data_IF_283024040474
#
_entry.id   IF_283024040474
#
_cell.length_a   1.000
_cell.length_b   1.000
_cell.length_c   1.000
_cell.angle_alpha   90.00
_cell.angle_beta   90.00
_cell.angle_gamma   90.00
#
_symmetry.space_group_name_H-M   'P 1'
#
loop_
_entity.id
_entity.type
_entity.pdbx_description
1 polymer ?
#
# COMPACT_ATOMS: atom_id res chain seq x y z
N UNK A 1 -3.14 0.80 42.19
CA UNK A 1 -3.64 0.98 40.89
C UNK A 1 -2.04 1.04 40.43
N UNK A 2 -1.58 -0.26 39.57
CA UNK A 2 0.03 0.14 39.59
C UNK A 2 -0.23 0.81 38.41
N UNK A 3 0.58 1.94 37.77
CA UNK A 3 0.34 2.67 36.74
C UNK A 3 1.45 1.69 35.45
N UNK A 4 0.28 1.38 34.70
CA UNK A 4 1.16 0.35 33.28
C UNK A 4 1.97 1.60 32.95
N UNK A 5 3.38 0.95 32.70
CA UNK A 5 4.57 1.47 32.24
C UNK A 5 4.33 2.21 31.19
N UNK A 6 4.48 3.41 30.31
CA UNK A 6 3.91 3.81 29.40
C UNK A 6 4.59 2.82 27.93
N UNK A 7 3.80 2.50 27.65
CA UNK A 7 3.94 1.28 26.08
C UNK A 7 5.03 2.90 25.41
N UNK A 8 6.58 1.93 25.29
CA UNK A 8 7.67 2.80 23.97
C UNK A 8 6.79 2.37 22.91
N UNK A 9 6.13 3.25 22.23
CA UNK A 9 5.92 2.76 20.43
C UNK A 9 7.11 3.04 20.17
N UNK A 10 7.42 2.47 19.06
CA UNK A 10 8.18 2.85 18.08
C UNK A 10 7.42 4.82 17.27
N UNK A 11 8.48 5.33 17.05
CA UNK A 11 8.21 6.65 16.42
C UNK A 11 7.13 6.44 15.29
N UNK A 12 6.79 5.94 14.21
CA UNK A 12 6.14 5.34 13.42
C UNK A 12 4.84 5.33 13.82
N UNK A 13 4.61 4.18 14.92
CA UNK A 13 3.29 3.82 15.34
C UNK A 13 2.70 4.67 16.28
N UNK A 14 1.59 5.14 15.94
CA UNK A 14 0.24 6.25 16.20
C UNK A 14 -0.62 5.30 17.15
N UNK A 15 -0.87 6.04 18.16
CA UNK A 15 -2.62 6.01 18.77
C UNK A 15 -3.63 6.42 18.31
N UNK A 16 -4.88 5.63 18.37
CA UNK A 16 -5.73 6.13 17.77
C UNK A 16 -7.12 5.90 18.85
N UNK A 17 -8.26 6.30 19.42
CA UNK A 17 -8.91 6.25 20.11
C UNK A 17 -10.25 5.65 19.18
N UNK A 18 -11.13 4.30 19.25
CA UNK A 18 -11.67 3.62 18.48
C UNK A 18 -12.90 3.39 19.09
N UNK A 19 -13.95 4.49 19.06
CA UNK A 19 -15.48 3.83 19.57
C UNK A 19 -15.68 2.44 19.16
N UNK A 20 -16.02 1.78 19.84
CA UNK A 20 -16.27 0.04 19.06
C UNK A 20 -17.87 0.28 19.26
N UNK A 21 -18.46 -0.73 18.42
CA UNK A 21 -19.87 -1.15 18.31
C UNK A 21 -21.25 -0.94 19.94
N UNK A 22 -20.48 -1.35 20.94
CA UNK A 22 -21.18 -1.46 22.06
C UNK A 22 -20.82 -0.02 22.73
N UNK A 23 -20.42 0.64 22.24
CA UNK A 23 -20.15 1.89 23.18
C UNK A 23 -18.64 2.41 23.97
N UNK A 24 -18.22 1.54 24.07
CA UNK A 24 -17.26 1.40 24.50
C UNK A 24 -15.68 1.74 23.65
N UNK A 25 -14.91 3.08 24.57
CA UNK A 25 -13.74 3.44 23.83
C UNK A 25 -12.42 2.56 24.15
N UNK A 26 -11.61 2.27 23.04
CA UNK A 26 -10.19 1.57 23.20
C UNK A 26 -9.67 1.94 22.37
N UNK A 27 -8.13 2.34 22.54
CA UNK A 27 -7.10 3.10 21.86
C UNK A 27 -6.51 1.30 21.31
N UNK A 28 -6.51 2.06 20.10
CA UNK A 28 -5.90 1.30 19.01
C UNK A 28 -4.63 1.67 18.49
N UNK A 29 -3.34 0.94 18.41
CA UNK A 29 -2.22 1.36 17.56
C UNK A 29 -2.27 0.55 16.11
N UNK A 30 -2.02 2.10 15.48
CA UNK A 30 -1.94 2.30 14.10
C UNK A 30 -0.25 1.79 13.48
N UNK A 31 0.20 0.61 12.99
CA UNK A 31 1.45 0.39 12.08
C UNK A 31 1.38 1.22 10.96
N UNK A 32 2.20 1.85 10.54
CA UNK A 32 2.49 1.92 8.77
C UNK A 32 2.05 0.60 8.15
N UNK A 33 1.44 0.60 6.61
CA UNK A 33 2.05 0.07 6.00
C UNK A 33 3.19 -0.14 5.73
N UNK A 34 3.88 -1.71 5.73
CA UNK A 34 5.19 -1.90 5.44
C UNK A 34 5.84 -1.70 3.42
N UNK A 35 6.13 -1.03 3.44
CA UNK A 35 6.79 -0.60 2.01
C UNK A 35 8.45 -0.87 1.56
N UNK A 36 8.92 -1.13 0.44
CA UNK A 36 10.29 -0.91 0.09
C UNK A 36 10.33 -0.21 -1.40
N UNK A 37 11.67 0.44 -1.59
CA UNK A 37 11.77 1.32 -2.75
C UNK A 37 11.20 2.30 -2.34
N UNK A 38 10.68 3.12 -3.56
CA UNK A 38 10.99 2.70 -5.20
C UNK A 38 12.22 2.47 -5.13
N UNK A 39 12.61 1.68 -6.12
CA UNK A 39 14.21 1.01 -6.40
C UNK A 39 14.18 1.04 -8.23
N UNK A 40 15.19 1.54 -9.08
CA UNK A 40 15.01 1.28 -10.06
C UNK A 40 15.97 -0.22 -10.28
N UNK A 41 15.33 -0.87 -11.62
CA UNK A 41 15.95 -2.58 -11.87
C UNK A 41 15.83 -2.27 -13.17
N UNK A 42 16.88 -3.16 -13.97
CA UNK A 42 16.67 -3.85 -15.43
C UNK A 42 15.63 -5.10 -15.72
N UNK A 43 14.99 -4.58 -16.42
CA UNK A 43 13.91 -5.72 -16.87
C UNK A 43 14.85 -6.89 -17.31
N UNK A 44 14.32 -8.49 -17.59
CA UNK A 44 14.85 -9.67 -18.53
C UNK A 44 15.13 -9.31 -19.71
N UNK A 45 13.86 -8.13 -20.76
CA UNK A 45 14.65 -7.79 -21.52
C UNK A 45 15.57 -6.74 -21.89
N UNK A 46 16.19 -6.00 -21.00
CA UNK A 46 17.17 -5.14 -20.85
C UNK A 46 16.42 -3.66 -20.74
N UNK A 47 15.28 -3.78 -20.55
CA UNK A 47 14.90 -2.45 -20.35
C UNK A 47 14.82 -1.68 -19.09
N UNK A 48 14.25 -0.70 -18.74
CA UNK A 48 14.83 -0.19 -17.32
C UNK A 48 12.83 -0.29 -16.41
N UNK A 49 13.05 -0.21 -15.26
CA UNK A 49 11.94 -0.10 -14.58
C UNK A 49 11.77 0.51 -13.11
N UNK A 50 10.88 0.71 -12.75
CA UNK A 50 10.75 1.06 -11.44
C UNK A 50 10.14 0.20 -10.67
N UNK A 51 10.20 -0.27 -9.47
CA UNK A 51 10.00 -1.43 -8.56
C UNK A 51 9.50 -0.41 -7.30
N UNK A 52 8.01 -0.97 -6.66
CA UNK A 52 7.41 -0.09 -5.37
C UNK A 52 7.04 -1.42 -4.53
N UNK A 53 7.12 -1.33 -3.28
CA UNK A 53 6.80 -2.09 -2.64
C UNK A 53 5.50 -1.14 -1.67
N UNK A 54 4.38 -1.39 -1.39
CA UNK A 54 3.52 -1.22 -0.28
C UNK A 54 2.36 -1.59 -0.12
N UNK A 55 2.18 -2.07 1.59
CA UNK A 55 1.54 -2.86 1.84
C UNK A 55 1.16 -4.40 1.01
N UNK A 56 2.45 -4.86 0.86
CA UNK A 56 2.74 -6.07 0.30
C UNK A 56 2.05 -6.20 -1.03
N UNK A 57 1.68 -4.86 -1.61
CA UNK A 57 1.54 -5.05 -2.82
C UNK A 57 2.96 -4.29 -4.24
N UNK A 58 3.59 -4.77 -4.64
CA UNK A 58 4.07 -4.58 -5.44
C UNK A 58 4.04 -4.04 -7.10
N UNK A 59 4.26 -2.73 -6.80
CA UNK A 59 4.04 -1.93 -8.23
C UNK A 59 5.44 -2.14 -9.33
N UNK A 60 5.63 -2.52 -10.47
CA UNK A 60 6.39 -2.45 -11.50
C UNK A 60 6.23 -1.85 -12.57
N UNK A 61 6.79 -0.52 -12.65
CA UNK A 61 6.85 0.70 -14.50
C UNK A 61 7.85 0.40 -14.70
N UNK A 62 7.94 0.18 -16.35
CA UNK A 62 8.61 0.00 -16.85
C UNK A 62 8.90 1.60 -17.62
N UNK A 63 9.92 1.94 -18.02
CA UNK A 63 10.05 3.27 -18.80
C UNK A 63 9.30 3.60 -19.80
N UNK A 64 9.33 2.30 -20.33
CA UNK A 64 9.07 2.51 -22.10
C UNK A 64 7.10 2.53 -21.95
N UNK A 65 6.71 2.24 -20.59
CA UNK A 65 4.91 2.17 -20.61
C UNK A 65 4.51 3.07 -19.99
N UNK A 66 2.89 2.87 -20.27
CA UNK A 66 2.26 4.19 -19.18
C UNK A 66 1.01 2.96 -18.83
N UNK A 67 1.75 1.95 -18.11
CA UNK A 67 1.03 1.02 -17.60
C UNK A 67 2.42 0.47 -16.20
N UNK A 68 1.35 -0.08 -15.41
CA UNK A 68 2.41 -0.52 -14.12
C UNK A 68 1.74 -1.83 -13.80
N UNK A 69 2.26 -2.81 -13.96
CA UNK A 69 2.23 -4.33 -13.54
C UNK A 69 1.97 -4.70 -12.00
N UNK A 70 1.18 -5.16 -11.39
CA UNK A 70 0.88 -5.52 -9.49
C UNK A 70 1.17 -6.85 -9.24
N UNK A 71 1.94 -6.89 -8.16
CA UNK A 71 2.11 -8.52 -7.79
C UNK A 71 2.14 -8.42 -6.17
N UNK A 72 2.00 -9.70 -5.72
CA UNK A 72 1.90 -9.63 -3.98
C UNK A 72 3.09 -10.03 -3.71
N UNK A 73 4.01 -9.19 -2.63
CA UNK A 73 5.35 -10.08 -1.62
C UNK A 73 5.78 -8.75 -1.18
N UNK A 74 7.22 -9.18 -1.59
CA UNK A 74 8.39 -8.06 -1.63
C UNK A 74 9.27 -7.95 -2.90
N UNK A 75 9.60 -6.87 -2.50
CA UNK A 75 10.89 -6.70 -3.93
C UNK A 75 11.65 -7.68 -4.43
N UNK A 76 11.79 -8.51 -3.78
CA UNK A 76 12.84 -10.03 -4.36
C UNK A 76 11.58 -11.06 -4.22
N UNK A 77 10.51 -11.16 -4.15
CA UNK A 77 9.81 -12.36 -4.11
C UNK A 77 7.99 -12.07 -4.14
N UNK A 78 7.90 -11.83 -5.60
CA UNK A 78 6.12 -11.43 -5.70
C UNK A 78 5.66 -12.08 -6.54
N UNK A 79 4.55 -12.73 -6.39
CA UNK A 79 3.68 -13.45 -6.85
C UNK A 79 2.82 -12.14 -8.50
N UNK A 80 2.46 -12.44 -9.16
CA UNK A 80 2.04 -11.80 -10.41
C UNK A 80 0.29 -11.42 -10.04
N UNK A 81 -0.26 -10.40 -9.92
CA UNK A 81 -1.87 -10.32 -9.71
C UNK A 81 -2.49 -9.84 -11.05
N UNK A 82 -2.09 -8.08 -11.22
CA UNK A 82 -2.93 -7.62 -12.30
C UNK A 82 -1.83 -7.17 -12.95
N UNK A 83 -2.34 -6.89 -14.27
CA UNK A 83 -0.96 -6.66 -15.36
C UNK A 83 -1.75 -5.39 -16.14
N UNK A 84 -1.07 -4.47 -16.26
CA UNK A 84 -1.37 -3.06 -17.40
C UNK A 84 -2.20 -2.61 -16.69
N UNK A 85 -1.93 -2.26 -15.55
CA UNK A 85 -2.53 -1.21 -14.85
C UNK A 85 -2.64 0.46 -15.43
N UNK A 86 -2.99 1.60 -15.71
CA UNK A 86 -2.98 2.67 -16.30
C UNK A 86 -2.53 3.38 -15.57
N UNK A 87 -1.37 4.14 -15.63
CA UNK A 87 -0.90 5.25 -14.73
C UNK A 87 -0.61 6.17 -15.64
N UNK A 88 -0.80 7.50 -14.42
CA UNK A 88 -0.78 8.83 -15.18
C UNK A 88 0.14 9.36 -14.90
N UNK A 89 1.50 10.34 -15.80
CA UNK A 89 2.20 11.42 -15.40
C UNK A 89 3.42 10.54 -15.90
N UNK A 90 4.47 11.43 -15.55
CA UNK A 90 6.06 10.91 -15.80
C UNK A 90 6.39 10.14 -14.95
N UNK A 91 7.32 9.41 -15.89
CA UNK A 91 7.92 8.09 -15.01
C UNK A 91 8.84 8.70 -13.79
N UNK A 92 9.00 7.88 -12.78
CA UNK A 92 9.60 8.92 -11.73
C UNK A 92 9.41 8.34 -10.68
N UNK A 93 10.26 7.81 -9.19
CA UNK A 93 9.98 7.20 -8.32
C UNK A 93 8.55 7.96 -7.26
N UNK A 94 8.29 8.99 -7.43
CA UNK A 94 7.32 10.07 -6.55
C UNK A 94 6.31 9.60 -6.58
N UNK A 95 6.64 9.76 -8.49
CA UNK A 95 4.73 9.15 -9.14
C UNK A 95 4.93 7.83 -8.83
N UNK A 96 5.65 6.97 -9.26
CA UNK A 96 5.23 5.20 -8.74
C UNK A 96 5.08 5.38 -7.16
N UNK A 97 5.54 5.79 -6.68
CA UNK A 97 5.21 5.77 -5.01
C UNK A 97 3.68 5.92 -4.98
N UNK A 98 3.17 7.37 -5.01
CA UNK A 98 1.94 7.87 -5.07
C UNK A 98 1.13 7.18 -5.75
N UNK A 99 1.34 6.80 -7.25
CA UNK A 99 0.13 5.47 -7.42
C UNK A 99 -0.12 4.59 -6.85
N UNK A 100 1.16 3.59 -6.60
CA UNK A 100 1.15 2.57 -5.57
C UNK A 100 0.15 2.68 -4.18
N UNK A 101 0.54 3.75 -3.45
CA UNK A 101 -0.18 4.35 -2.48
C UNK A 101 -1.59 4.16 -2.46
N UNK A 102 -2.21 5.26 -3.61
CA UNK A 102 -3.40 5.46 -3.86
C UNK A 102 -4.01 4.16 -3.97
N UNK A 103 -3.29 3.30 -5.30
CA UNK A 103 -3.85 2.21 -5.52
C UNK A 103 -4.56 1.54 -4.54
N UNK A 104 -3.38 0.94 -3.68
CA UNK A 104 -4.03 -0.05 -2.70
C UNK A 104 -4.86 0.82 -1.10
N UNK A 105 -4.86 1.89 -1.06
CA UNK A 105 -5.71 2.93 -0.27
C UNK A 105 -7.50 2.45 -0.97
N UNK A 106 -7.02 2.26 -2.31
CA UNK A 106 -9.06 2.54 -3.07
C UNK A 106 -9.02 0.98 -2.78
N UNK A 107 -7.98 0.12 -2.94
CA UNK A 107 -8.43 -1.44 -3.24
C UNK A 107 -8.91 -1.75 -2.14
N UNK A 108 -8.36 -1.46 -1.14
CA UNK A 108 -8.44 -2.11 0.94
C UNK A 108 -9.98 -1.08 1.13
N UNK A 109 -10.50 0.14 0.39
CA UNK A 109 -11.05 0.11 1.29
C UNK A 109 -12.62 -0.31 0.40
N UNK A 110 -12.44 -0.98 -0.96
CA UNK A 110 -13.79 -1.94 -1.13
C UNK A 110 -13.89 -3.25 0.27
N UNK A 111 -12.95 -3.16 0.87
CA UNK A 111 -13.38 -4.56 2.06
C UNK A 111 -13.36 -3.62 3.46
N UNK A 112 -13.23 -2.31 3.79
CA UNK A 112 -13.86 -1.51 4.88
C UNK A 112 -15.38 -1.93 5.32
N UNK A 113 -15.62 -2.54 6.76
CA UNK A 113 -17.02 -2.49 6.86
C UNK A 113 -17.77 -1.03 6.79
N UNK A 114 -18.65 -0.81 5.72
CA UNK A 114 -19.58 -0.14 5.61
C UNK A 114 -18.99 0.92 4.20
N UNK A 115 -18.54 -0.21 3.19
CA UNK A 115 -18.67 0.17 1.67
C UNK A 115 -19.68 -0.65 1.01
N UNK A 116 -20.76 -0.64 1.43
CA UNK A 116 -22.13 -1.65 0.47
C UNK A 116 -21.66 -1.20 -0.81
N UNK A 117 -21.77 -2.63 -1.57
CA UNK A 117 -22.03 -2.55 -3.15
C UNK A 117 -23.48 -1.92 -3.10
N UNK A 118 -23.16 -0.70 -4.28
CA UNK A 118 -24.25 -0.63 -4.89
C UNK A 118 -23.83 -0.63 -6.30
N UNK A 119 -23.75 -1.95 -6.63
CA UNK A 119 -24.42 -2.50 -8.37
C UNK A 119 -25.88 -2.76 -7.61
N UNK A 120 -26.44 -1.51 -8.48
CA UNK A 120 -28.05 -1.52 -8.90
C UNK A 120 -28.06 -0.72 -9.79
N UNK A 121 -28.52 -1.11 -11.31
CA UNK A 121 -29.21 -0.78 -12.21
C UNK A 121 -27.99 -0.70 -13.83
#
# INVERSE_FOLDING_TARGET
MTAMDPVKLRPDVRAEEVRLGNGHTVTAYRWPYPSQGPVRVTCAAGGMALRFMYAHFVFTWPKSSQTVDIGHGTLDSAMPLWQSQPVHGEWGEQALACFGESWVRGHLRRFAPGGGDSDDA
#
